data_IF_423705874772
#
_entry.id   IF_423705874772
#
_cell.length_a   1.000
_cell.length_b   1.000
_cell.length_c   1.000
_cell.angle_alpha   90.00
_cell.angle_beta   90.00
_cell.angle_gamma   90.00
#
_symmetry.space_group_name_H-M   'P 1'
#
loop_
_entity.id
_entity.type
_entity.pdbx_description
1 polymer ?
#
# COMPACT_ATOMS: atom_id res chain seq x y z
N UNK A 1 4.83 -24.37 13.12
CA UNK A 1 4.40 -23.11 12.49
C UNK A 1 5.17 -22.12 12.95
N UNK A 2 6.45 -21.79 11.99
CA UNK A 2 7.38 -21.23 11.86
C UNK A 2 7.09 -20.06 11.03
N UNK A 3 6.91 -18.71 11.80
CA UNK A 3 7.54 -17.85 11.59
C UNK A 3 7.99 -16.84 10.36
N UNK A 4 7.22 -16.71 9.31
CA UNK A 4 7.39 -15.86 8.31
C UNK A 4 8.54 -14.81 8.42
N UNK A 5 9.52 -15.32 7.97
CA UNK A 5 10.28 -13.89 7.66
C UNK A 5 10.21 -13.26 7.19
N UNK A 6 9.46 -11.80 7.93
CA UNK A 6 9.84 -10.29 8.11
C UNK A 6 9.46 -9.82 6.34
N UNK A 7 8.36 -9.40 6.33
CA UNK A 7 8.10 -7.55 6.24
C UNK A 7 9.25 -6.66 6.34
N UNK A 8 10.31 -7.53 5.66
CA UNK A 8 12.11 -6.81 5.23
C UNK A 8 12.53 -6.26 3.99
N UNK A 9 11.70 -6.77 2.81
CA UNK A 9 11.38 -6.05 1.93
C UNK A 9 11.21 -4.69 1.32
N UNK A 10 11.23 -4.45 2.36
CA UNK A 10 10.95 -2.73 2.51
C UNK A 10 11.97 -2.20 1.79
N UNK A 11 11.84 -1.50 0.64
CA UNK A 11 12.29 -0.49 -0.12
C UNK A 11 13.96 -1.13 -0.48
N UNK A 12 13.99 -1.87 -2.07
CA UNK A 12 15.18 -2.24 -2.68
C UNK A 12 14.55 -2.60 -4.12
N UNK A 13 14.85 -1.42 -4.85
CA UNK A 13 15.63 -2.10 -6.29
C UNK A 13 14.35 -0.95 -7.36
N UNK A 14 14.61 0.03 -7.45
CA UNK A 14 13.96 0.89 -8.82
C UNK A 14 14.54 0.32 -9.74
N UNK A 15 13.45 -0.10 -10.69
CA UNK A 15 13.26 -0.59 -11.87
C UNK A 15 12.10 -0.89 -12.82
N UNK A 16 11.38 0.48 -13.16
CA UNK A 16 10.66 0.90 -14.11
C UNK A 16 10.50 0.21 -15.47
N UNK A 17 9.64 -0.99 -15.66
CA UNK A 17 9.11 -0.53 -17.54
C UNK A 17 7.39 -0.83 -17.50
N UNK A 18 6.84 0.15 -17.90
CA UNK A 18 5.37 0.45 -17.47
C UNK A 18 4.79 -0.15 -19.07
N UNK A 19 4.01 -1.23 -19.05
CA UNK A 19 3.22 -1.42 -20.10
C UNK A 19 1.63 -1.36 -19.57
N UNK A 20 0.66 -0.23 -19.69
CA UNK A 20 -0.75 -0.46 -18.91
C UNK A 20 -1.37 -0.80 -19.66
N UNK A 21 -2.55 -1.48 -19.22
CA UNK A 21 -3.95 -1.48 -19.33
C UNK A 21 -4.53 -0.63 -18.93
N UNK A 22 -5.80 0.00 -19.57
CA UNK A 22 -6.10 1.56 -19.18
C UNK A 22 -7.19 0.83 -18.22
N UNK A 23 -7.51 1.33 -16.94
CA UNK A 23 -7.66 1.52 -15.67
C UNK A 23 -8.63 2.91 -16.56
N UNK A 24 -9.49 2.88 -16.54
CA UNK A 24 -10.84 3.98 -16.94
C UNK A 24 -10.40 4.29 -14.99
N UNK A 25 -9.83 5.82 -15.34
CA UNK A 25 -9.58 6.87 -13.85
C UNK A 25 -10.65 7.42 -14.00
N UNK A 26 -12.16 7.64 -13.13
CA UNK A 26 -12.83 8.46 -13.19
C UNK A 26 -11.93 9.79 -12.09
N UNK A 27 -11.40 10.58 -13.06
CA UNK A 27 -10.62 11.84 -11.92
C UNK A 27 -11.89 11.89 -11.31
N UNK A 28 -11.86 11.79 -10.04
CA UNK A 28 -12.56 12.91 -8.73
C UNK A 28 -12.17 14.55 -9.31
N UNK A 29 -12.94 15.51 -9.18
CA UNK A 29 -12.23 16.74 -9.05
C UNK A 29 -11.32 16.70 -7.82
N UNK A 30 -10.08 17.57 -8.22
CA UNK A 30 -9.09 17.45 -7.39
C UNK A 30 -9.37 18.39 -6.03
N UNK A 31 -9.57 18.13 -4.87
CA UNK A 31 -9.82 18.63 -3.90
C UNK A 31 -8.82 20.24 -4.12
N UNK A 32 -9.27 21.13 -3.15
CA UNK A 32 -9.05 22.57 -3.71
C UNK A 32 -8.98 22.77 -1.74
N UNK A 33 -7.57 23.40 -1.54
CA UNK A 33 -7.70 23.87 -0.05
C UNK A 33 -6.26 23.61 0.45
N UNK A 34 -5.91 24.03 1.94
CA UNK A 34 -4.74 24.03 2.13
C UNK A 34 -4.44 22.54 2.76
N UNK A 35 -5.15 21.20 2.72
CA UNK A 35 -4.83 19.94 3.00
C UNK A 35 -5.60 19.04 1.84
N UNK A 36 -5.39 20.20 0.71
CA UNK A 36 -5.76 19.21 -0.84
C UNK A 36 -4.74 17.77 -1.09
N UNK A 37 -3.29 18.04 -0.61
CA UNK A 37 -2.94 17.08 -0.71
C UNK A 37 -2.81 15.69 0.47
N UNK A 38 -3.33 15.48 1.69
CA UNK A 38 -3.88 14.70 2.39
C UNK A 38 -4.79 13.88 2.03
N UNK A 39 -6.05 14.93 1.72
CA UNK A 39 -7.32 14.18 1.35
C UNK A 39 -6.81 13.80 -0.41
N UNK A 40 -6.41 13.84 -1.15
CA UNK A 40 -6.15 13.62 -2.62
C UNK A 40 -5.22 11.95 -2.52
N UNK A 41 -4.19 12.01 -1.25
CA UNK A 41 -3.38 11.04 -0.74
C UNK A 41 -4.55 9.85 -0.23
N UNK A 42 -5.24 10.31 0.85
CA UNK A 42 -5.96 9.23 1.47
C UNK A 42 -7.28 8.87 0.77
N UNK A 43 -7.95 9.48 -0.41
CA UNK A 43 -8.42 8.96 -1.16
C UNK A 43 -8.01 7.98 -2.51
N UNK A 44 -6.68 8.29 -2.38
CA UNK A 44 -5.92 7.02 -3.30
C UNK A 44 -5.43 6.17 -2.75
N UNK A 45 -5.35 6.20 -1.13
CA UNK A 45 -4.99 4.96 -0.65
C UNK A 45 -6.17 3.71 -0.43
N UNK A 46 -6.94 4.62 -0.08
CA UNK A 46 -8.72 4.03 0.08
C UNK A 46 -9.47 3.28 -1.33
N UNK A 47 -8.94 3.68 -2.55
CA UNK A 47 -9.12 3.30 -4.03
C UNK A 47 -8.27 2.11 -4.33
N UNK A 48 -6.71 1.97 -3.79
CA UNK A 48 -5.97 1.13 -3.82
C UNK A 48 -5.90 -0.06 -2.87
N UNK A 49 -6.81 0.25 -1.93
CA UNK A 49 -6.96 -0.74 -0.58
C UNK A 49 -7.52 -2.38 -1.79
N UNK A 50 -9.08 -2.31 -1.55
CA UNK A 50 -10.06 -3.20 -2.47
C UNK A 50 -9.40 -4.24 -3.49
N UNK A 51 -8.19 -3.29 -4.35
CA UNK A 51 -7.06 -3.52 -5.42
C UNK A 51 -6.46 -4.38 -4.85
N UNK A 52 -5.60 -4.15 -3.85
CA UNK A 52 -4.67 -4.93 -3.24
C UNK A 52 -5.05 -6.47 -2.60
N UNK A 53 -6.31 -6.11 -2.03
CA UNK A 53 -7.04 -7.27 -1.20
C UNK A 53 -7.29 -8.03 -2.65
N UNK A 54 -7.73 -7.90 -3.75
CA UNK A 54 -8.36 -8.80 -4.61
C UNK A 54 -6.93 -9.15 -5.30
N UNK A 55 -6.33 -8.39 -5.66
CA UNK A 55 -4.71 -9.15 -6.40
C UNK A 55 -4.07 -10.18 -4.86
N UNK A 56 -3.96 -9.95 -3.87
CA UNK A 56 -3.48 -11.09 -3.07
C UNK A 56 -4.57 -11.99 -2.91
N UNK A 57 -5.77 -12.20 -3.01
CA UNK A 57 -6.84 -13.11 -2.97
C UNK A 57 -6.24 -14.08 -4.34
N UNK A 58 -6.46 -13.15 -5.71
CA UNK A 58 -5.84 -14.31 -6.67
C UNK A 58 -4.97 -14.84 -6.95
N UNK A 59 -3.55 -13.91 -6.30
CA UNK A 59 -2.16 -14.65 -5.96
C UNK A 59 -2.41 -16.05 -5.19
N UNK A 60 -3.55 -15.68 -4.20
CA UNK A 60 -3.01 -16.79 -3.50
C UNK A 60 -4.17 -17.95 -3.60
N UNK A 61 -5.18 -17.55 -4.59
CA UNK A 61 -5.95 -18.70 -5.56
C UNK A 61 -5.18 -19.48 -6.30
N UNK A 62 -4.30 -18.81 -7.01
CA UNK A 62 -3.21 -19.67 -8.20
C UNK A 62 -1.83 -19.78 -7.72
N UNK A 63 -1.73 -19.57 -6.52
CA UNK A 63 -0.78 -19.94 -5.81
C UNK A 63 -0.06 -22.10 -6.29
N UNK A 64 -1.22 -22.82 -5.23
CA UNK A 64 -1.21 -24.29 -5.47
C UNK A 64 -1.16 -24.63 -7.21
N UNK A 65 -2.01 -23.88 -8.39
CA UNK A 65 -1.65 -24.65 -9.53
C UNK A 65 -0.09 -23.52 -9.95
N UNK A 66 0.92 -23.03 -9.43
CA UNK A 66 2.15 -22.63 -9.49
C UNK A 66 2.70 -23.49 -9.14
N UNK A 67 2.44 -23.84 -7.96
CA UNK A 67 3.51 -25.04 -7.32
C UNK A 67 3.56 -26.21 -7.44
N UNK A 68 2.13 -26.74 -8.12
CA UNK A 68 1.88 -28.03 -8.97
C UNK A 68 2.48 -28.11 -10.47
N UNK A 69 2.61 -26.98 -11.36
CA UNK A 69 3.19 -26.59 -12.50
C UNK A 69 4.82 -27.23 -12.52
N UNK A 70 5.51 -26.31 -11.52
CA UNK A 70 7.14 -25.94 -11.55
C UNK A 70 7.89 -26.59 -10.52
N UNK A 71 7.20 -27.21 -9.25
CA UNK A 71 7.56 -27.95 -7.89
C UNK A 71 8.50 -26.90 -6.93
N UNK A 72 8.67 -27.21 -5.93
CA UNK A 72 9.12 -26.24 -5.01
C UNK A 72 10.53 -25.55 -5.64
N UNK A 73 10.59 -24.35 -5.17
CA UNK A 73 11.87 -23.98 -5.24
C UNK A 73 13.03 -24.24 -4.73
N UNK A 74 14.21 -25.04 -5.75
CA UNK A 74 15.40 -25.25 -5.18
C UNK A 74 16.15 -24.47 -4.12
N UNK A 75 17.12 -24.75 -3.85
CA UNK A 75 17.70 -23.95 -2.56
C UNK A 75 19.24 -23.85 -3.17
N UNK A 76 19.49 -24.40 -4.00
CA UNK A 76 20.71 -24.30 -5.41
C UNK A 76 20.76 -24.11 -6.76
N UNK A 77 21.54 -25.14 -7.38
CA UNK A 77 21.53 -25.38 -9.02
C UNK A 77 20.08 -25.03 -9.39
N UNK A 78 19.83 -24.36 -10.23
CA UNK A 78 18.06 -24.14 -10.65
C UNK A 78 17.42 -23.21 -10.18
N UNK A 79 17.93 -22.28 -9.14
CA UNK A 79 17.19 -21.41 -8.64
C UNK A 79 16.79 -20.53 -9.36
N UNK A 80 18.18 -20.12 -10.16
CA UNK A 80 17.30 -18.68 -11.46
C UNK A 80 16.17 -19.12 -12.21
N UNK A 81 16.54 -20.39 -12.81
CA UNK A 81 15.43 -20.95 -14.05
C UNK A 81 14.47 -21.27 -13.31
N UNK A 82 14.17 -21.65 -11.76
CA UNK A 82 12.64 -21.54 -11.56
C UNK A 82 12.20 -20.38 -11.16
N UNK A 83 12.78 -19.39 -10.55
CA UNK A 83 12.15 -18.24 -10.58
C UNK A 83 12.00 -17.25 -11.99
N UNK A 84 12.61 -17.69 -12.75
CA UNK A 84 12.50 -17.04 -14.38
C UNK A 84 11.04 -17.90 -15.17
N UNK A 85 10.91 -19.01 -14.24
CA UNK A 85 9.52 -19.77 -14.82
C UNK A 85 8.72 -19.46 -13.97
N UNK A 86 8.69 -19.16 -12.80
CA UNK A 86 7.52 -18.21 -11.71
C UNK A 86 7.36 -17.36 -12.04
N UNK A 87 8.21 -16.28 -12.89
CA UNK A 87 7.73 -14.95 -13.52
C UNK A 87 6.89 -15.16 -14.40
N UNK A 88 6.65 -16.13 -15.14
CA UNK A 88 5.68 -16.65 -16.42
C UNK A 88 4.47 -17.07 -15.79
N UNK A 89 4.44 -17.43 -14.53
CA UNK A 89 2.97 -18.22 -14.43
C UNK A 89 2.03 -16.85 -13.50
N UNK A 90 0.61 -17.27 -13.81
CA UNK A 90 0.07 -16.13 -13.59
C UNK A 90 0.48 -15.17 -11.71
N UNK A 91 0.71 -16.48 -11.10
CA UNK A 91 0.50 -16.22 -9.30
C UNK A 91 1.96 -15.79 -9.27
N UNK A 92 2.74 -15.47 -10.09
CA UNK A 92 4.31 -14.44 -10.23
C UNK A 92 3.56 -13.19 -11.36
N UNK A 93 2.83 -13.28 -12.09
CA UNK A 93 2.27 -12.35 -12.61
C UNK A 93 1.31 -10.99 -11.63
N UNK A 94 0.74 -11.87 -11.03
CA UNK A 94 -0.16 -11.49 -10.04
C UNK A 94 0.80 -10.60 -8.93
N UNK A 95 1.92 -11.60 -8.53
CA UNK A 95 2.62 -10.67 -7.16
C UNK A 95 3.18 -9.63 -7.85
N UNK A 96 4.10 -9.60 -9.05
CA UNK A 96 4.53 -8.18 -9.43
C UNK A 96 3.56 -7.20 -9.49
N UNK A 97 2.16 -7.03 -10.19
CA UNK A 97 1.22 -6.21 -10.15
C UNK A 97 0.86 -5.79 -8.53
N UNK A 98 0.92 -6.87 -7.72
CA UNK A 98 0.60 -6.79 -6.31
C UNK A 98 1.83 -5.37 -6.01
N UNK A 99 2.92 -5.81 -5.92
CA UNK A 99 3.95 -4.74 -5.34
C UNK A 99 3.62 -3.61 -6.25
N UNK A 100 3.67 -3.59 -7.68
CA UNK A 100 3.54 -2.52 -8.36
C UNK A 100 2.55 -1.87 -7.59
N UNK A 101 1.10 -1.96 -7.40
CA UNK A 101 0.08 -1.12 -6.95
C UNK A 101 0.50 -0.81 -5.36
N UNK A 102 1.15 -1.80 -4.32
CA UNK A 102 1.27 -1.59 -3.48
C UNK A 102 2.38 -0.71 -2.92
N UNK A 103 3.49 -0.46 -4.01
CA UNK A 103 4.08 0.71 -4.08
C UNK A 103 3.74 2.03 -3.98
N UNK A 104 2.49 2.20 -4.86
CA UNK A 104 1.65 3.20 -4.98
C UNK A 104 1.06 4.03 -3.75
N UNK A 105 0.49 2.73 -3.19
CA UNK A 105 -0.43 2.95 -2.49
C UNK A 105 0.53 3.26 -0.88
N UNK A 106 1.69 2.62 -0.94
CA UNK A 106 2.96 3.00 0.03
C UNK A 106 2.78 4.53 -0.05
N UNK A 107 2.90 4.94 -1.15
CA UNK A 107 3.20 6.15 -0.89
C UNK A 107 2.68 7.35 -0.49
N UNK A 108 1.02 7.10 -1.88
CA UNK A 108 0.31 7.48 -0.75
C UNK A 108 -0.06 8.05 0.67
N UNK A 109 0.45 6.90 1.48
CA UNK A 109 0.16 6.67 2.65
C UNK A 109 1.38 7.77 3.74
N UNK A 110 2.49 7.28 2.88
CA UNK A 110 3.64 7.80 3.34
C UNK A 110 3.08 9.41 3.33
N UNK A 111 2.81 10.15 2.15
CA UNK A 111 2.53 11.24 2.01
C UNK A 111 1.44 11.50 2.94
N UNK A 112 0.08 10.81 3.01
CA UNK A 112 -0.89 11.68 3.55
C UNK A 112 -0.63 11.38 5.25
N UNK A 113 0.52 10.53 5.52
CA UNK A 113 1.11 10.60 7.01
C UNK A 113 1.74 11.97 7.47
N UNK A 114 2.67 12.17 6.92
CA UNK A 114 3.84 12.98 6.53
C UNK A 114 3.64 14.57 6.29
N UNK A 115 2.03 14.45 6.04
CA UNK A 115 2.01 16.07 5.47
C UNK A 115 1.07 16.79 6.80
N UNK A 116 1.87 17.74 7.13
CA UNK A 116 1.02 18.52 8.22
C UNK A 116 -0.35 18.64 7.82
N UNK A 117 -1.45 17.92 8.61
CA UNK A 117 -2.59 19.11 8.38
C UNK A 117 -2.65 20.44 8.96
N UNK A 118 -3.50 21.39 8.29
CA UNK A 118 -3.63 22.66 8.60
C UNK A 118 -5.45 22.73 9.19
N UNK A 119 -5.72 21.90 8.68
CA UNK A 119 -7.11 22.48 9.04
C UNK A 119 -8.03 21.17 9.72
N UNK A 120 -8.92 20.60 10.83
CA UNK A 120 -9.64 19.88 11.11
C UNK A 120 -10.70 18.99 10.13
N UNK A 121 -10.24 19.62 8.64
CA UNK A 121 -10.77 18.28 7.82
C UNK A 121 -9.40 17.49 7.61
N UNK A 122 -8.10 18.09 7.04
CA UNK A 122 -7.36 17.12 7.22
C UNK A 122 -6.95 16.41 8.02
N UNK A 123 -7.25 16.77 9.70
CA UNK A 123 -7.29 15.20 10.53
C UNK A 123 -8.02 14.19 10.28
N UNK A 124 -9.49 14.91 9.96
CA UNK A 124 -10.54 14.02 10.30
C UNK A 124 -9.70 12.86 9.14
N UNK A 125 -9.46 12.79 8.16
CA UNK A 125 -9.00 12.43 6.60
C UNK A 125 -7.99 11.18 7.03
N UNK A 126 -6.94 12.20 7.88
CA UNK A 126 -6.36 11.03 8.60
C UNK A 126 -6.26 10.12 9.82
N UNK A 127 -7.39 10.86 10.39
CA UNK A 127 -8.15 9.49 11.40
C UNK A 127 -8.96 8.77 10.64
N UNK A 128 -9.40 9.33 9.34
CA UNK A 128 -9.60 8.14 8.63
C UNK A 128 -9.33 6.92 7.74
N UNK A 129 -7.86 7.16 7.88
CA UNK A 129 -6.85 6.92 6.93
C UNK A 129 -6.22 5.47 8.13
N UNK A 130 -6.05 6.13 9.26
CA UNK A 130 -5.57 5.28 9.96
C UNK A 130 -6.61 4.44 11.02
N UNK A 131 -7.98 4.53 10.98
CA UNK A 131 -8.54 3.51 11.32
C UNK A 131 -8.82 2.23 9.73
N UNK A 132 -8.48 2.46 8.43
CA UNK A 132 -8.73 1.51 7.35
C UNK A 132 -7.32 0.80 7.72
N UNK A 133 -6.44 1.29 7.80
CA UNK A 133 -5.06 0.37 7.92
C UNK A 133 -5.19 -0.83 9.22
N UNK A 134 -5.82 -0.19 10.55
CA UNK A 134 -5.74 -1.18 11.10
C UNK A 134 -6.92 -1.98 11.21
N UNK A 135 -7.77 -1.72 10.38
CA UNK A 135 -8.65 -3.02 9.93
C UNK A 135 -7.43 -3.72 8.36
N UNK A 136 -6.95 -3.17 7.93
CA UNK A 136 -6.42 -3.91 6.72
C UNK A 136 -5.36 -4.60 7.25
N UNK A 137 -4.55 -4.33 7.91
CA UNK A 137 -3.05 -4.98 8.79
C UNK A 137 -3.24 -5.54 9.76
N UNK A 138 -4.88 -5.89 10.54
CA UNK A 138 -5.19 -6.74 11.78
C UNK A 138 -4.28 -5.65 12.42
N UNK A 139 -3.89 -4.48 12.78
CA UNK A 139 -3.21 -4.56 13.85
C UNK A 139 -4.23 -3.30 14.85
N UNK A 140 -3.70 -3.51 16.10
CA UNK A 140 -4.52 -3.16 16.93
C UNK A 140 -4.26 -1.38 17.22
N UNK A 141 -2.58 -0.90 17.03
CA UNK A 141 -2.51 0.42 16.83
C UNK A 141 -1.03 0.67 15.90
N UNK A 142 -0.94 1.43 15.77
CA UNK A 142 -0.03 2.44 15.03
C UNK A 142 0.33 3.80 15.34
N UNK A 143 1.06 4.00 16.76
CA UNK A 143 1.91 4.66 17.52
C UNK A 143 2.30 5.74 16.79
N UNK A 144 2.81 5.50 15.42
CA UNK A 144 3.41 6.78 14.80
C UNK A 144 2.57 7.24 13.89
N UNK A 145 1.82 7.02 13.31
CA UNK A 145 0.59 7.58 12.96
C UNK A 145 -0.16 8.47 13.96
N UNK A 146 -0.57 7.66 14.90
CA UNK A 146 -1.67 8.52 16.27
C UNK A 146 -0.88 9.53 16.80
N UNK A 147 0.91 9.62 16.54
CA UNK A 147 1.45 10.56 17.08
C UNK A 147 2.00 12.04 16.04
N UNK A 148 1.66 11.64 14.77
CA UNK A 148 1.19 12.58 14.14
C UNK A 148 -0.21 13.14 13.91
N UNK A 149 -0.96 12.33 14.04
CA UNK A 149 -2.36 13.13 14.52
C UNK A 149 -2.57 14.18 16.05
N UNK A 150 -2.32 13.36 16.63
CA UNK A 150 -1.79 14.34 17.80
C UNK A 150 -1.15 15.91 17.50
N UNK A 151 -0.06 16.01 16.88
CA UNK A 151 0.99 17.10 16.80
C UNK A 151 0.22 17.64 15.90
N UNK A 152 -0.46 17.43 15.14
CA UNK A 152 -1.59 18.36 14.08
C UNK A 152 -2.76 19.01 15.07
N UNK A 153 -3.09 18.05 15.53
CA UNK A 153 -4.13 18.48 16.60
C UNK A 153 -4.05 19.57 17.40
N UNK A 154 -2.58 19.29 18.41
CA UNK A 154 -1.96 20.52 19.29
C UNK A 154 -2.01 21.50 18.41
N UNK A 155 -1.33 22.02 16.90
CA UNK A 155 -1.25 22.88 16.47
C UNK A 155 -2.30 23.79 16.10
N UNK A 156 -3.31 23.28 16.03
CA UNK A 156 -4.67 23.62 15.45
C UNK A 156 -5.08 24.24 15.85
N UNK A 157 -5.35 23.50 17.43
CA UNK A 157 -5.76 23.73 18.85
C UNK A 157 -5.08 24.99 19.52
N UNK A 158 -3.59 25.13 19.12
CA UNK A 158 -2.72 26.35 19.72
C UNK A 158 -3.12 27.63 18.96
N UNK A 159 -3.99 27.77 17.77
CA UNK A 159 -3.56 28.54 16.97
C UNK A 159 -4.97 29.72 17.58
N UNK A 160 -5.84 29.17 17.95
CA UNK A 160 -6.88 29.84 18.69
C UNK A 160 -7.04 30.79 19.96
N UNK A 161 -5.64 30.78 20.49
CA UNK A 161 -5.34 31.86 21.61
C UNK A 161 -4.73 32.63 21.56
N UNK A 162 -4.34 33.56 20.32
CA UNK A 162 -3.65 35.00 19.84
C UNK A 162 -4.51 35.73 19.51
#
# INVERSE_FOLDING_TARGET
MDIQTSRRAFCAGSISLAITPPIALISAPAPHGPDAAIIAAVAEWLRLEPVLTDLLRRRDDAYDAAIALLGPCPMGPGNHAWHDAWNLTECGLLEWEWERVAAISDAAMTRAVNTPARTPDGIREKIRLYRATLVYFGEDTDDYFLDRIDADIAVISGQGEA
#
